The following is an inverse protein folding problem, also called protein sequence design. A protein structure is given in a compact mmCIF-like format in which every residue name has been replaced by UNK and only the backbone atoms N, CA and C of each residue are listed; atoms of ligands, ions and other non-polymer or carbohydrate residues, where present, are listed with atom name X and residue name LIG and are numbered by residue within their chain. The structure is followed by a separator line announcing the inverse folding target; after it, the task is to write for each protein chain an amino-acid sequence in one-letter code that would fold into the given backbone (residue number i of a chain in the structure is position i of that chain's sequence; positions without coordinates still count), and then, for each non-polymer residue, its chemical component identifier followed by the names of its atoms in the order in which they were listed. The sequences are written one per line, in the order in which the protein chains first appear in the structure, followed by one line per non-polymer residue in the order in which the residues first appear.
data_IF_760089305662
#
_entry.id   IF_760089305662
#
_cell.length_a   1.000
_cell.length_b   1.000
_cell.length_c   1.000
_cell.angle_alpha   90.00
_cell.angle_beta   90.00
_cell.angle_gamma   90.00
#
_symmetry.space_group_name_H-M   'P 1'
#
loop_
_entity.id
_entity.type
_entity.pdbx_description
1 polymer ?
#
# COMPACT_ATOMS: atom_id res chain seq x y z
N UNK A 1 -15.79 51.29 -4.72
CA UNK A 1 -16.03 50.01 -5.27
C UNK A 1 -16.71 49.82 -6.18
N UNK A 2 -15.14 48.71 -6.60
CA UNK A 2 -15.74 48.13 -7.96
C UNK A 2 -14.33 47.03 -8.31
N UNK A 3 -14.74 45.74 -7.79
CA UNK A 3 -14.27 44.56 -8.07
C UNK A 3 -14.14 44.22 -9.03
N UNK A 4 -12.83 43.99 -9.52
CA UNK A 4 -12.52 43.10 -11.04
C UNK A 4 -11.54 42.15 -10.09
N UNK A 5 -11.74 41.11 -10.05
CA UNK A 5 -11.38 39.65 -9.77
C UNK A 5 -10.76 39.37 -11.36
N UNK A 6 -9.15 39.19 -11.79
CA UNK A 6 -8.52 38.67 -13.10
C UNK A 6 -7.90 37.63 -12.46
N UNK A 7 -7.93 36.59 -12.76
CA UNK A 7 -7.70 34.79 -12.96
C UNK A 7 -6.28 34.90 -12.87
N UNK A 8 -5.43 34.13 -11.98
CA UNK A 8 -4.41 33.24 -12.06
C UNK A 8 -4.71 31.78 -11.64
N UNK A 9 -4.63 31.37 -12.47
CA UNK A 9 -5.34 29.49 -12.74
C UNK A 9 -3.66 29.11 -13.00
N UNK A 10 -2.86 28.75 -11.83
CA UNK A 10 -1.52 28.73 -11.45
C UNK A 10 -1.80 26.65 -12.05
N UNK A 11 -1.53 26.34 -12.87
CA UNK A 11 -1.64 24.76 -13.55
C UNK A 11 -0.85 24.87 -12.33
N UNK A 12 -0.51 24.06 -11.10
CA UNK A 12 0.47 23.29 -10.47
C UNK A 12 0.22 21.43 -10.66
N UNK A 13 0.46 21.20 -11.73
CA UNK A 13 0.31 19.69 -11.79
C UNK A 13 1.12 19.00 -10.97
N UNK A 14 1.00 18.52 -9.70
CA UNK A 14 1.56 17.42 -8.94
C UNK A 14 0.44 16.46 -8.80
N UNK A 15 1.32 16.13 -10.28
CA UNK A 15 1.13 14.42 -10.53
C UNK A 15 2.06 13.76 -9.58
N UNK A 16 1.17 13.38 -7.98
CA UNK A 16 1.29 12.76 -7.19
C UNK A 16 1.51 11.28 -8.07
N UNK A 17 2.25 10.51 -8.35
CA UNK A 17 2.56 9.13 -9.08
C UNK A 17 1.72 8.26 -8.52
N UNK A 18 0.60 8.09 -8.41
CA UNK A 18 -0.80 6.99 -7.85
C UNK A 18 0.12 5.64 -8.55
N UNK A 19 1.67 5.29 -7.93
CA UNK A 19 1.53 3.89 -7.73
C UNK A 19 0.30 2.76 -7.17
N UNK A 20 -0.31 2.98 -8.36
CA UNK A 20 -1.28 2.31 -8.07
C UNK A 20 -0.21 0.96 -8.40
N UNK A 21 -0.24 -0.43 -7.34
CA UNK A 21 0.10 -1.51 -7.75
C UNK A 21 -0.75 -1.89 -9.25
N UNK A 22 0.40 -1.66 -9.80
CA UNK A 22 -0.12 -3.14 -11.25
C UNK A 22 -0.42 -3.86 -10.65
N UNK A 23 -2.02 -4.34 -10.45
CA UNK A 23 -2.82 -5.66 -10.44
C UNK A 23 -1.83 -6.71 -12.23
N UNK A 24 -1.34 -7.46 -11.55
CA UNK A 24 -1.02 -8.41 -12.24
C UNK A 24 -2.23 -9.08 -12.26
N UNK A 25 -2.32 -10.15 -13.66
CA UNK A 25 -3.66 -10.99 -13.54
C UNK A 25 -4.38 -11.70 -12.05
N UNK A 26 -4.25 -11.21 -11.54
CA UNK A 26 -4.70 -11.87 -10.34
C UNK A 26 -4.69 -11.06 -8.67
N UNK A 27 -5.69 -11.87 -7.51
CA UNK A 27 -5.53 -11.66 -6.71
C UNK A 27 -3.51 -11.54 -5.79
N UNK A 28 -3.09 -9.86 -5.47
CA UNK A 28 -1.52 -10.15 -5.01
C UNK A 28 -0.70 -9.58 -5.88
N UNK A 29 0.62 -8.81 -5.18
CA UNK A 29 1.53 -8.44 -6.27
C UNK A 29 2.45 -9.31 -7.05
N UNK A 30 2.62 -8.69 -8.12
CA UNK A 30 3.37 -9.06 -9.43
C UNK A 30 4.94 -10.11 -8.73
N UNK A 31 5.09 -10.90 -9.58
CA UNK A 31 6.07 -11.96 -9.40
C UNK A 31 7.54 -10.97 -9.32
N UNK A 32 8.66 -10.94 -8.27
CA UNK A 32 9.19 -10.10 -8.17
C UNK A 32 9.40 -8.91 -7.82
N UNK A 33 7.70 -8.34 -7.85
CA UNK A 33 7.62 -7.18 -7.49
C UNK A 33 8.39 -7.13 -5.89
N UNK A 34 8.65 -5.75 -5.19
CA UNK A 34 9.04 -5.59 -4.01
C UNK A 34 7.74 -6.27 -2.96
N UNK A 35 7.76 -6.57 -1.62
CA UNK A 35 7.24 -6.60 -0.55
C UNK A 35 6.67 -5.42 -0.06
N UNK A 36 5.58 -4.96 -0.29
CA UNK A 36 5.18 -3.87 0.72
C UNK A 36 5.43 -3.78 1.94
N UNK A 37 5.72 -2.34 2.92
CA UNK A 37 6.16 -2.40 4.18
C UNK A 37 4.84 -2.68 4.92
N UNK A 38 5.06 -3.61 5.97
CA UNK A 38 3.78 -3.97 6.68
C UNK A 38 4.08 -3.97 8.17
N UNK A 39 3.38 -4.15 9.48
CA UNK A 39 3.63 -3.76 10.17
C UNK A 39 2.12 -4.79 10.91
N UNK A 40 2.24 -6.37 11.59
CA UNK A 40 0.83 -6.53 12.12
C UNK A 40 1.23 -7.05 13.91
N UNK A 41 0.48 -7.31 14.40
CA UNK A 41 0.00 -7.26 15.76
C UNK A 41 -0.28 -8.96 15.81
N UNK A 42 0.90 -9.80 16.62
CA UNK A 42 0.22 -11.36 15.99
C UNK A 42 -0.68 -11.88 17.43
N UNK A 43 -0.86 -13.06 17.47
CA UNK A 43 -1.67 -13.92 18.58
C UNK A 43 -1.04 -13.25 20.13
N UNK A 44 -0.03 -13.07 19.95
CA UNK A 44 0.25 -12.84 21.46
C UNK A 44 0.52 -11.28 21.73
N UNK A 45 0.19 -10.14 20.69
CA UNK A 45 -0.13 -8.86 20.92
C UNK A 45 1.06 -8.53 20.63
N UNK A 46 2.51 -9.21 19.84
CA UNK A 46 3.23 -8.54 19.78
C UNK A 46 3.57 -8.27 18.00
N UNK A 47 4.07 -6.93 17.60
CA UNK A 47 4.13 -6.36 16.39
C UNK A 47 5.24 -6.95 15.80
N UNK A 48 4.97 -7.36 14.29
CA UNK A 48 5.60 -7.87 13.47
C UNK A 48 5.94 -7.72 12.40
N UNK A 49 6.75 -7.54 11.91
CA UNK A 49 7.35 -6.97 9.95
C UNK A 49 7.97 -8.24 9.45
N UNK A 50 8.21 -7.71 8.51
CA UNK A 50 8.60 -8.55 7.38
C UNK A 50 10.20 -9.53 7.81
N UNK A 51 10.78 -8.79 8.61
CA UNK A 51 12.13 -8.92 8.59
C UNK A 51 12.41 -9.62 10.16
N UNK A 52 11.33 -9.38 10.50
CA UNK A 52 11.13 -10.67 11.98
C UNK A 52 10.71 -11.95 11.61
N UNK A 53 9.65 -12.19 10.68
CA UNK A 53 9.61 -13.24 10.26
C UNK A 53 9.75 -13.89 9.21
N UNK A 54 10.78 -13.29 8.25
CA UNK A 54 11.39 -14.00 7.11
C UNK A 54 12.04 -14.94 7.49
N UNK A 55 12.50 -16.21 7.79
CA UNK A 55 13.72 -17.27 7.67
C UNK A 55 14.46 -17.14 6.63
N UNK A 56 15.53 -18.24 6.68
CA UNK A 56 16.45 -18.58 5.33
C UNK A 56 15.34 -18.91 4.10
N UNK A 57 14.43 -19.47 4.28
CA UNK A 57 13.71 -19.71 2.83
C UNK A 57 12.56 -18.97 2.46
N UNK A 58 12.10 -17.86 3.37
CA UNK A 58 11.57 -16.74 2.85
C UNK A 58 9.77 -16.81 4.14
N UNK A 59 9.30 -16.07 3.39
CA UNK A 59 7.82 -16.46 4.11
C UNK A 59 6.57 -16.13 3.20
N UNK A 60 5.49 -17.44 3.82
CA UNK A 60 4.39 -17.51 3.11
C UNK A 60 3.75 -16.82 3.75
N UNK A 61 3.24 -15.90 3.17
CA UNK A 61 1.84 -15.08 3.70
C UNK A 61 0.33 -15.42 3.25
N UNK A 62 -0.54 -15.62 4.48
CA UNK A 62 -2.15 -16.04 3.90
C UNK A 62 -2.99 -15.13 4.74
N UNK A 63 -3.64 -14.55 4.03
CA UNK A 63 -4.72 -13.55 3.89
C UNK A 63 -6.11 -14.70 3.92
N UNK A 64 -6.59 -14.11 5.09
CA UNK A 64 -8.26 -14.95 5.21
C UNK A 64 -8.96 -13.95 6.03
N UNK A 65 -9.92 -14.03 5.53
CA UNK A 65 -11.02 -13.09 6.06
C UNK A 65 -12.44 -14.48 6.91
N UNK A 66 -11.95 -14.36 8.11
CA UNK A 66 -13.17 -15.31 8.97
C UNK A 66 -14.36 -15.10 8.60
N UNK A 67 -15.21 -16.24 8.26
CA UNK A 67 -16.89 -15.81 8.04
C UNK A 67 -17.35 -15.22 9.79
N UNK A 68 -18.04 -14.51 9.88
CA UNK A 68 -18.49 -14.02 10.99
C UNK A 68 -20.31 -14.80 10.34
N UNK A 69 -19.80 -16.14 10.97
CA UNK A 69 -21.84 -17.11 11.07
C UNK A 69 -22.44 -16.49 11.96
#
# INVERSE_FOLDING_TARGET
MTRRELYGVIAGGCAAGSLLAQAADGPGPAKGARIPDFQAVDQHGQARTFEDLAGENGLLLHFFRSADW
#
